data_IF_483554052626
#
_entry.id   IF_483554052626
#
_cell.length_a   1.000
_cell.length_b   1.000
_cell.length_c   1.000
_cell.angle_alpha   90.00
_cell.angle_beta   90.00
_cell.angle_gamma   90.00
#
_symmetry.space_group_name_H-M   'P 1'
#
loop_
_entity.id
_entity.type
_entity.pdbx_description
1 polymer ?
#
# COMPACT_ATOMS: atom_id res chain seq x y z
N UNK A 1 -6.41 -10.33 5.81
CA UNK A 1 -6.09 -8.99 4.83
C UNK A 1 -6.76 -7.55 4.91
N UNK A 2 -5.47 -6.49 5.58
CA UNK A 2 -6.56 -5.56 5.40
C UNK A 2 -5.06 -4.53 5.19
N UNK A 3 -5.89 -3.45 4.46
CA UNK A 3 -4.66 -2.63 3.67
C UNK A 3 -4.26 -1.34 5.16
N UNK A 4 -3.41 -1.58 6.08
CA UNK A 4 -2.70 -0.82 6.72
C UNK A 4 -2.86 0.39 6.46
N UNK A 5 -1.93 0.98 5.67
CA UNK A 5 -1.81 2.33 4.60
C UNK A 5 -1.51 2.82 3.64
N UNK A 6 -1.95 3.55 3.04
CA UNK A 6 -1.83 4.25 1.42
C UNK A 6 -0.95 5.38 1.44
N UNK A 7 0.24 5.35 0.88
CA UNK A 7 1.14 6.37 0.47
C UNK A 7 1.34 6.82 -1.17
N UNK A 8 1.27 8.16 -1.28
CA UNK A 8 1.59 8.59 -2.88
C UNK A 8 3.00 8.74 -2.13
N UNK A 9 4.45 8.36 -3.40
CA UNK A 9 5.38 9.03 -3.14
C UNK A 9 5.57 9.65 -4.27
N UNK A 10 5.69 10.92 -4.34
CA UNK A 10 5.78 11.77 -6.05
C UNK A 10 7.10 11.84 -6.49
N UNK A 11 7.08 11.82 -7.77
CA UNK A 11 8.19 11.41 -8.14
C UNK A 11 9.40 12.42 -8.21
N UNK A 12 9.01 13.88 -8.30
CA UNK A 12 9.78 15.31 -8.14
C UNK A 12 10.46 15.40 -6.80
N UNK A 13 9.60 15.03 -5.96
CA UNK A 13 9.25 15.74 -4.39
C UNK A 13 9.38 13.87 -3.92
N UNK A 14 10.24 13.23 -3.30
CA UNK A 14 9.72 11.92 -2.83
C UNK A 14 9.32 11.83 -1.40
N UNK A 15 8.59 13.32 -0.89
CA UNK A 15 7.98 13.01 0.36
C UNK A 15 6.38 12.40 -0.03
N UNK A 16 6.42 11.38 0.66
CA UNK A 16 5.08 10.26 0.78
C UNK A 16 4.03 11.31 1.65
N UNK A 17 3.15 10.90 0.70
CA UNK A 17 1.34 11.93 1.45
C UNK A 17 0.82 10.55 1.82
N UNK A 18 0.39 10.79 3.12
CA UNK A 18 -0.24 9.52 3.63
C UNK A 18 -2.00 9.62 3.06
N UNK A 19 -2.83 8.97 2.50
CA UNK A 19 -3.95 8.98 2.23
C UNK A 19 -4.93 8.23 3.45
N UNK A 20 -5.97 8.73 3.43
CA UNK A 20 -6.87 8.20 4.51
C UNK A 20 -7.93 6.53 3.85
N UNK A 21 -8.03 5.57 3.81
CA UNK A 21 -8.77 4.87 3.68
C UNK A 21 -10.15 5.23 3.38
N UNK A 22 -10.38 4.70 2.04
CA UNK A 22 -11.92 5.10 1.01
C UNK A 22 -11.81 6.70 0.75
N UNK A 23 -10.85 7.27 0.72
CA UNK A 23 -10.36 8.83 0.06
C UNK A 23 -10.11 8.19 -1.82
N UNK A 24 -10.66 9.26 -2.20
CA UNK A 24 -9.65 9.26 -3.91
C UNK A 24 -8.45 9.29 -3.90
N UNK A 25 -7.22 8.63 -4.45
CA UNK A 25 -6.15 8.89 -4.51
C UNK A 25 -5.91 9.37 -6.19
N UNK A 26 -5.33 10.76 -5.84
CA UNK A 26 -4.83 10.99 -7.75
C UNK A 26 -3.48 10.46 -7.68
N UNK A 27 -3.24 9.90 -8.90
CA UNK A 27 -1.72 9.79 -9.31
C UNK A 27 -1.44 10.64 -10.81
N UNK A 28 -0.21 11.19 -10.85
CA UNK A 28 0.85 11.64 -11.59
C UNK A 28 1.40 10.48 -12.28
N UNK A 29 1.86 10.82 -13.80
CA UNK A 29 2.78 10.25 -14.36
C UNK A 29 3.90 9.99 -13.37
N UNK A 30 4.44 8.93 -13.22
CA UNK A 30 5.63 8.72 -12.78
C UNK A 30 6.15 8.68 -10.90
N UNK A 31 4.80 8.91 -10.77
CA UNK A 31 4.59 8.94 -9.05
C UNK A 31 4.05 7.18 -8.62
N UNK A 32 4.53 7.15 -7.37
CA UNK A 32 4.52 5.97 -6.98
C UNK A 32 3.40 5.31 -5.72
N UNK A 33 2.71 4.61 -5.72
CA UNK A 33 1.48 4.14 -5.00
C UNK A 33 2.42 3.11 -4.00
N UNK A 34 2.07 3.38 -2.99
CA UNK A 34 3.18 2.77 -1.76
C UNK A 34 1.68 2.27 -0.93
N UNK A 35 1.52 0.66 -1.08
CA UNK A 35 0.52 0.14 -0.22
C UNK A 35 0.99 -0.57 0.65
N UNK A 36 0.52 -0.28 2.50
CA UNK A 36 1.06 -1.64 3.23
C UNK A 36 0.00 -2.12 4.03
N UNK A 37 0.29 -3.44 3.50
CA UNK A 37 -0.83 -4.54 3.76
C UNK A 37 -0.20 -5.23 5.19
N UNK A 38 -1.69 -5.85 5.70
CA UNK A 38 -0.95 -6.73 6.77
C UNK A 38 -2.28 -7.67 6.88
N UNK A 39 -2.40 -9.26 6.79
CA UNK A 39 -2.32 -10.87 6.85
C UNK A 39 -2.41 -10.97 8.28
N UNK A 40 -3.50 -11.60 8.78
CA UNK A 40 -3.28 -12.25 9.64
C UNK A 40 -3.84 -13.71 9.55
N UNK A 41 -2.85 -14.86 9.70
CA UNK A 41 -2.42 -16.05 9.34
C UNK A 41 -2.66 -17.15 10.67
N UNK A 42 -3.72 -18.16 10.40
CA UNK A 42 -3.62 -18.87 11.71
C UNK A 42 -3.67 -20.26 11.28
N UNK A 43 -3.19 -20.90 9.93
CA UNK A 43 -2.84 -22.52 9.98
C UNK A 43 -1.86 -22.61 10.03
N UNK A 44 -1.75 -24.15 10.46
CA UNK A 44 -0.27 -24.95 10.61
C UNK A 44 0.64 -25.31 9.92
N UNK A 45 0.96 -23.83 9.00
CA UNK A 45 2.16 -23.18 7.99
C UNK A 45 2.42 -24.31 6.87
N UNK A 46 3.04 -23.32 5.47
CA UNK A 46 4.29 -23.60 5.53
C UNK A 46 4.72 -22.34 4.40
N UNK A 47 3.66 -21.79 3.79
CA UNK A 47 4.11 -20.73 3.26
C UNK A 47 2.99 -20.19 2.67
N UNK A 48 3.02 -18.37 2.61
CA UNK A 48 2.02 -18.03 1.89
C UNK A 48 2.75 -16.36 1.08
N UNK A 49 2.27 -16.59 0.17
CA UNK A 49 2.54 -15.40 -1.12
C UNK A 49 1.37 -14.93 -1.44
N UNK A 50 1.95 -13.95 -1.19
CA UNK A 50 1.16 -12.59 -1.49
C UNK A 50 1.45 -11.48 -3.01
N UNK A 51 0.17 -11.53 -3.56
CA UNK A 51 0.26 -10.97 -4.92
C UNK A 51 -0.47 -9.99 -4.84
N UNK A 52 0.48 -8.88 -5.23
CA UNK A 52 0.05 -7.17 -5.22
C UNK A 52 -0.31 -6.67 -6.88
#
# INVERSE_FOLDING_TARGET
MNIASLEVVGHRTPIGVGVLAGEKIELTYGDTLRVNVSFDYRGLARTVTLYG
#
